data_IF_257621683925
#
_entry.id   IF_257621683925
#
_cell.length_a   1.000
_cell.length_b   1.000
_cell.length_c   1.000
_cell.angle_alpha   90.00
_cell.angle_beta   90.00
_cell.angle_gamma   90.00
#
_symmetry.space_group_name_H-M   'P 1'
#
loop_
_entity.id
_entity.type
_entity.pdbx_description
1 polymer ?
#
# COMPACT_ATOMS: atom_id res chain seq x y z
N UNK A 1 16.59 20.25 6.47
CA UNK A 1 16.19 19.04 6.28
C UNK A 1 14.24 18.77 6.27
N UNK A 2 13.91 19.90 6.77
CA UNK A 2 12.39 19.30 6.65
C UNK A 2 11.67 19.43 5.20
N UNK A 3 12.25 20.41 4.39
CA UNK A 3 12.31 20.54 3.39
C UNK A 3 12.17 18.89 2.23
N UNK A 4 13.53 18.70 2.49
CA UNK A 4 13.42 16.74 1.89
C UNK A 4 12.51 15.53 2.21
N UNK A 5 12.27 15.55 3.77
CA UNK A 5 11.45 15.14 4.72
C UNK A 5 9.73 15.04 3.49
N UNK A 6 9.62 16.42 3.33
CA UNK A 6 8.59 16.75 2.65
C UNK A 6 8.70 16.20 1.33
N UNK A 7 9.16 16.28 0.43
CA UNK A 7 9.44 15.73 -0.70
C UNK A 7 9.05 14.40 -1.01
N UNK A 8 9.71 13.10 0.07
CA UNK A 8 10.07 11.87 0.49
C UNK A 8 8.60 11.43 0.69
N UNK A 9 7.83 12.96 1.90
CA UNK A 9 6.51 12.42 1.95
C UNK A 9 5.39 12.38 0.92
N UNK A 10 5.98 13.52 0.00
CA UNK A 10 5.01 13.89 -0.85
C UNK A 10 5.11 12.66 -1.81
N UNK A 11 6.37 12.33 -2.46
CA UNK A 11 6.36 11.16 -2.97
C UNK A 11 6.03 9.72 -3.44
N UNK A 12 5.83 9.31 -1.83
CA UNK A 12 5.40 7.94 -1.52
C UNK A 12 3.40 8.22 -1.65
N UNK A 13 3.31 9.29 -0.97
CA UNK A 13 1.80 9.99 -0.93
C UNK A 13 0.91 10.07 -2.54
N UNK A 14 2.02 10.30 -2.97
CA UNK A 14 1.62 10.54 -4.55
C UNK A 14 1.16 9.14 -5.35
N UNK A 15 2.47 8.12 -4.99
CA UNK A 15 2.28 6.99 -5.41
C UNK A 15 0.93 6.02 -4.83
N UNK A 16 0.80 5.84 -4.07
CA UNK A 16 -0.15 5.38 -3.22
C UNK A 16 -1.36 6.11 -3.49
N UNK A 17 -1.71 7.46 -3.62
CA UNK A 17 -3.11 7.97 -4.50
C UNK A 17 -3.25 8.16 -5.82
N UNK A 18 -2.30 8.00 -6.68
CA UNK A 18 -2.45 7.63 -8.17
C UNK A 18 -2.61 6.02 -8.57
N UNK A 19 -2.48 5.52 -7.05
CA UNK A 19 -1.98 3.83 -6.98
C UNK A 19 -1.11 3.23 -7.79
N UNK A 20 -0.24 3.69 -8.15
CA UNK A 20 1.50 3.35 -8.61
C UNK A 20 2.46 2.60 -7.83
N UNK A 21 1.44 1.55 -7.04
CA UNK A 21 2.20 0.55 -6.32
C UNK A 21 1.42 -1.06 -6.65
N UNK A 22 2.48 -1.95 -6.63
CA UNK A 22 1.46 -4.11 -6.19
C UNK A 22 1.39 -3.76 -4.96
N UNK A 23 0.27 -4.71 -5.25
CA UNK A 23 -0.45 -5.24 -4.21
C UNK A 23 0.26 -6.73 -3.27
N UNK A 24 1.30 -6.66 -2.55
CA UNK A 24 2.07 -7.86 -2.15
C UNK A 24 0.98 -9.06 -1.54
N UNK A 25 0.65 -8.25 -0.40
CA UNK A 25 -0.66 -9.04 0.54
C UNK A 25 -1.24 -8.43 1.06
N UNK A 26 -2.62 -9.07 1.19
CA UNK A 26 -4.18 -8.36 2.05
C UNK A 26 -4.75 -9.00 2.74
N UNK A 27 -4.98 -8.75 3.98
CA UNK A 27 -5.86 -9.34 4.93
C UNK A 27 -7.05 -8.77 4.84
N UNK A 28 -7.65 -8.58 5.63
CA UNK A 28 -9.12 -7.96 6.48
C UNK A 28 -9.02 -6.65 6.98
N UNK A 29 -7.72 -6.60 7.28
CA UNK A 29 -7.48 -5.11 8.13
C UNK A 29 -6.52 -4.17 7.29
N UNK A 30 -5.80 -5.03 6.99
CA UNK A 30 -4.46 -4.25 6.13
C UNK A 30 -4.50 -4.78 4.62
N UNK A 31 -3.47 -4.11 3.58
CA UNK A 31 -2.99 -4.11 2.74
C UNK A 31 -1.48 -3.77 3.10
N UNK A 32 -0.50 -4.28 2.43
CA UNK A 32 0.84 -4.62 1.87
C UNK A 32 1.49 -3.79 0.54
N UNK A 33 1.41 -2.96 0.50
CA UNK A 33 2.12 -2.11 -0.57
C UNK A 33 3.48 -2.44 -1.25
N UNK A 34 4.07 -2.58 -2.69
CA UNK A 34 5.11 -2.19 -2.83
C UNK A 34 5.41 -1.06 -4.02
N UNK A 35 5.80 -0.23 -3.36
CA UNK A 35 6.24 0.67 -4.72
C UNK A 35 7.81 1.01 -5.08
N UNK A 36 8.12 1.04 -6.60
CA UNK A 36 9.09 0.76 -6.96
C UNK A 36 10.16 -0.50 -7.05
N UNK A 37 9.38 -1.55 -6.29
CA UNK A 37 9.79 -3.16 -6.28
C UNK A 37 10.84 -2.71 -5.32
N UNK A 38 10.99 -2.09 -4.92
CA UNK A 38 12.12 -1.78 -3.34
C UNK A 38 11.06 -1.16 -1.82
N UNK A 39 10.29 -0.33 -1.79
CA UNK A 39 9.85 -0.01 -0.72
C UNK A 39 8.46 -0.74 -0.55
N UNK A 40 8.35 -1.05 1.09
CA UNK A 40 7.15 -1.55 1.00
C UNK A 40 6.18 -0.81 2.51
N UNK A 41 5.05 -0.68 2.11
CA UNK A 41 3.88 0.01 2.81
C UNK A 41 2.96 -0.57 3.12
N UNK A 42 2.74 -0.34 4.85
CA UNK A 42 1.33 -1.08 5.51
C UNK A 42 0.38 0.10 5.32
N UNK A 43 -1.35 0.03 4.59
CA UNK A 43 -1.96 0.44 5.33
C UNK A 43 -2.83 -0.36 5.64
N UNK A 44 -3.12 0.46 6.81
CA UNK A 44 -4.66 -0.05 7.46
C UNK A 44 -5.71 0.08 6.74
N UNK A 45 -6.87 -0.78 6.62
CA UNK A 45 -8.17 -0.61 5.99
C UNK A 45 -8.83 -1.37 6.86
N UNK A 46 -9.01 -1.43 7.72
CA UNK A 46 -10.28 -2.02 8.80
C UNK A 46 -11.11 -0.56 9.11
N UNK A 47 -12.28 -0.66 9.63
CA UNK A 47 -12.98 0.24 9.75
C UNK A 47 -13.20 1.31 8.46
N UNK A 48 -13.29 1.12 7.24
CA UNK A 48 -13.63 1.64 6.31
C UNK A 48 -12.48 2.74 5.37
N UNK A 49 -13.13 3.83 5.10
CA UNK A 49 -12.36 4.76 4.62
C UNK A 49 -11.75 5.48 5.80
N UNK A 50 -12.93 6.42 6.84
CA UNK A 50 -12.46 6.81 8.04
C UNK A 50 -11.30 6.17 9.16
N UNK A 51 -11.30 4.66 8.76
CA UNK A 51 -10.06 4.21 9.52
C UNK A 51 -8.79 3.72 8.52
N UNK A 52 -8.52 4.62 7.76
CA UNK A 52 -7.44 4.60 6.93
C UNK A 52 -6.16 5.44 7.31
N UNK A 53 -5.59 4.05 8.11
CA UNK A 53 -4.03 4.91 8.22
C UNK A 53 -2.53 4.37 7.84
N UNK A 54 -1.78 5.02 7.41
CA UNK A 54 -0.41 4.67 7.36
C UNK A 54 0.21 3.82 9.03
N UNK A 55 -0.02 2.70 9.38
CA UNK A 55 0.54 1.87 10.55
C UNK A 55 2.36 2.41 10.56
N UNK A 56 2.64 2.94 11.48
CA UNK A 56 4.03 3.04 11.71
C UNK A 56 4.63 1.71 12.39
N UNK A 57 3.29 1.28 13.20
CA UNK A 57 3.93 0.28 14.16
C UNK A 57 3.98 -1.45 13.26
N UNK A 58 4.14 -2.15 14.17
CA UNK A 58 4.43 -3.51 13.98
C UNK A 58 3.18 -4.49 13.06
N UNK A 59 3.17 -4.69 11.62
CA UNK A 59 2.08 -5.50 11.72
C UNK A 59 2.58 -6.82 11.31
N UNK A 60 2.64 -7.88 11.22
CA UNK A 60 2.74 -9.09 11.57
C UNK A 60 1.63 -10.07 10.31
N UNK A 61 2.43 -9.97 9.28
CA UNK A 61 1.72 -10.90 8.09
C UNK A 61 2.17 -12.07 8.31
N UNK A 62 1.21 -13.05 8.72
CA UNK A 62 1.17 -14.36 8.70
C UNK A 62 0.95 -15.05 7.37
N UNK A 63 2.07 -15.39 6.31
CA UNK A 63 2.22 -16.25 5.46
C UNK A 63 1.68 -17.43 5.23
N UNK A 64 0.86 -17.99 5.10
CA UNK A 64 0.32 -19.56 5.44
C UNK A 64 1.32 -20.31 4.17
N UNK A 65 2.08 -19.97 3.68
CA UNK A 65 3.65 -20.68 2.73
C UNK A 65 4.99 -20.77 2.97
N UNK A 66 4.76 -20.04 3.74
CA UNK A 66 6.17 -19.83 5.26
C UNK A 66 5.84 -19.46 6.14
N UNK A 67 6.66 -20.65 7.51
CA UNK A 67 6.61 -20.01 8.70
C UNK A 67 7.30 -18.93 8.92
N UNK A 68 8.04 -18.11 8.36
CA UNK A 68 8.40 -16.66 9.22
C UNK A 68 7.58 -15.72 8.88
N UNK A 69 6.88 -15.36 9.93
CA UNK A 69 6.04 -14.41 9.98
C UNK A 69 6.30 -12.68 9.51
N UNK A 70 6.15 -12.14 8.61
CA UNK A 70 6.85 -10.78 8.07
C UNK A 70 6.49 -9.57 8.94
N UNK A 71 6.97 -9.31 9.74
CA UNK A 71 7.06 -7.95 10.47
C UNK A 71 7.46 -6.57 9.46
N UNK A 72 6.36 -5.69 9.21
CA UNK A 72 6.48 -4.60 8.61
C UNK A 72 6.17 -3.32 9.05
N UNK A 73 7.44 -2.58 9.10
CA UNK A 73 7.43 -1.25 9.42
C UNK A 73 7.33 -0.12 8.23
N UNK A 74 6.42 0.67 8.61
CA UNK A 74 6.68 1.69 7.36
C UNK A 74 7.65 2.55 7.83
N UNK A 75 8.64 3.08 7.31
CA UNK A 75 10.10 3.69 7.61
C UNK A 75 9.67 5.03 8.16
N UNK A 76 8.57 5.30 7.18
CA UNK A 76 8.12 7.27 7.11
C UNK A 76 6.43 7.23 7.31
N UNK A 77 5.89 8.19 8.08
CA UNK A 77 4.69 8.50 8.53
C UNK A 77 4.07 9.37 7.43
N UNK A 78 2.91 8.51 6.56
CA UNK A 78 2.23 9.54 5.57
C UNK A 78 0.54 9.49 6.02
N UNK A 79 0.28 11.22 5.57
CA UNK A 79 -1.28 11.37 6.36
C UNK A 79 -1.99 12.13 5.31
N UNK A 80 -2.99 11.35 5.22
CA UNK A 80 -3.79 11.38 3.91
C UNK A 80 -4.72 12.13 4.15
N UNK A 81 -5.35 13.24 3.13
CA UNK A 81 -6.76 13.86 3.45
C UNK A 81 -7.75 12.78 3.14
N UNK A 82 -8.93 12.63 3.94
CA UNK A 82 -10.08 12.02 3.57
C UNK A 82 -10.77 11.98 1.88
N UNK A 83 -10.39 12.89 1.00
CA UNK A 83 -10.26 12.45 -0.32
C UNK A 83 -9.36 11.42 -0.66
N UNK A 84 -8.14 12.07 0.15
CA UNK A 84 -7.16 10.65 -0.51
C UNK A 84 -7.38 9.18 -0.17
N UNK A 85 -7.90 8.91 1.14
CA UNK A 85 -8.70 8.18 1.81
C UNK A 85 -9.42 7.13 1.27
N UNK A 86 -10.57 8.00 0.29
CA UNK A 86 -11.73 7.43 -0.35
C UNK A 86 -10.82 7.00 -1.63
N UNK A 87 -9.81 7.17 -2.07
CA UNK A 87 -9.42 6.84 -3.52
C UNK A 87 -8.82 5.22 -2.92
N UNK A 88 -7.49 5.86 -2.26
CA UNK A 88 -7.03 4.52 -1.69
C UNK A 88 -7.86 3.53 -1.53
N UNK A 89 -8.58 3.76 -0.53
CA UNK A 89 -9.70 2.53 0.17
C UNK A 89 -10.35 1.45 -1.18
N UNK A 90 -10.77 2.59 -1.99
CA UNK A 90 -11.83 2.05 -2.90
C UNK A 90 -10.55 1.18 -3.82
N UNK A 91 -9.52 1.68 -4.43
CA UNK A 91 -8.65 1.20 -4.99
C UNK A 91 -8.22 -0.43 -4.32
N UNK A 92 -7.93 -0.35 -2.86
CA UNK A 92 -8.01 -1.69 -2.01
C UNK A 92 -8.82 -3.10 -2.18
N UNK A 93 -9.80 -1.97 -2.09
CA UNK A 93 -11.17 -2.41 -1.74
C UNK A 93 -12.25 -3.00 -2.75
N UNK A 94 -11.98 -2.52 -3.84
CA UNK A 94 -12.76 -2.89 -5.29
C UNK A 94 -12.35 -3.77 -5.74
N UNK A 95 -13.56 -4.94 -6.10
CA UNK A 95 -12.67 -6.18 -6.63
C UNK A 95 -12.58 -6.25 -8.29
N UNK A 96 -13.14 -4.60 -9.13
CA UNK A 96 -12.60 -4.86 -10.42
C UNK A 96 -11.23 -3.76 -10.68
N UNK A 97 -10.75 -3.23 -9.86
CA UNK A 97 -9.22 -2.87 -10.04
C UNK A 97 -8.42 -3.75 -9.87
N UNK A 98 -8.49 -4.59 -8.52
CA UNK A 98 -7.93 -5.83 -8.52
C UNK A 98 -7.35 -6.69 -9.62
N UNK A 99 -8.73 -6.86 -10.32
CA UNK A 99 -8.21 -8.07 -11.90
C UNK A 99 -7.92 -7.09 -13.08
N UNK A 100 -8.08 -5.58 -13.07
CA UNK A 100 -7.80 -4.57 -14.21
C UNK A 100 -5.70 -4.46 -13.61
N UNK A 101 -5.24 -4.70 -12.19
CA UNK A 101 -3.97 -4.06 -12.12
C UNK A 101 -3.20 -5.68 -12.70
N UNK A 102 -4.24 -6.90 -12.27
CA UNK A 102 -3.29 -7.88 -12.15
C UNK A 102 -3.12 -8.69 -13.58
N UNK A 103 -3.65 -7.94 -14.43
CA UNK A 103 -3.85 -8.28 -16.12
C UNK A 103 -2.89 -7.07 -16.51
N UNK A 104 -2.52 -5.81 -15.86
CA UNK A 104 -1.46 -5.23 -16.21
C UNK A 104 0.14 -6.04 -15.92
N UNK A 105 -0.19 -6.18 -14.37
CA UNK A 105 1.40 -6.67 -14.07
C UNK A 105 1.61 -7.59 -14.82
N UNK A 106 0.71 -8.72 -15.15
CA UNK A 106 0.84 -9.90 -16.23
C UNK A 106 1.93 -9.34 -17.39
N UNK A 107 1.18 -8.43 -18.29
CA UNK A 107 1.55 -8.02 -19.25
C UNK A 107 3.07 -7.61 -19.39
N UNK A 108 3.78 -6.81 -18.58
CA UNK A 108 4.52 -6.03 -18.29
C UNK A 108 5.76 -7.14 -18.07
N UNK A 109 5.38 -8.17 -17.11
CA UNK A 109 6.22 -9.27 -16.73
C UNK A 109 6.33 -9.98 -18.56
N UNK A 110 5.47 -10.73 -19.32
CA UNK A 110 5.36 -11.18 -20.30
C UNK A 110 6.37 -10.04 -21.35
N UNK A 111 6.69 -8.94 -21.19
CA UNK A 111 7.30 -8.03 -21.93
C UNK A 111 8.68 -8.18 -21.41
N UNK A 112 9.02 -8.16 -20.79
CA UNK A 112 10.51 -8.09 -19.73
C UNK A 112 10.98 -9.39 -20.22
#
# INVERSE_FOLDING_TARGET
MEKTIKKVQDYFKNKIVSGDYRVVNKTKYAALLLIDNKYHFVIWIANGVFGLKNIGDEVIFKNNRSPFNVTIYNFIHLSFTDKEKEIIYKGLTSRRVSKLRKKKELREIAVA
#
